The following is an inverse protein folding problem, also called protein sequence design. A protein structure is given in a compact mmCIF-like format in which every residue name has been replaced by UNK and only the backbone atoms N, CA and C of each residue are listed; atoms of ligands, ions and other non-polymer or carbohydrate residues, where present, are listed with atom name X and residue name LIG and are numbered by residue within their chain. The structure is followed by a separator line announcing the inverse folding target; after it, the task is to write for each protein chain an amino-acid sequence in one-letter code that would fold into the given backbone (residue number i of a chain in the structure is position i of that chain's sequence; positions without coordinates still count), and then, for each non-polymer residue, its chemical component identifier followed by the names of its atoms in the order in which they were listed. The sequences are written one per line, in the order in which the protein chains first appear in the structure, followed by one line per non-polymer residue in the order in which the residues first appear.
data_IF_151725288019
#
_entry.id   IF_151725288019
#
_cell.length_a   1.000
_cell.length_b   1.000
_cell.length_c   1.000
_cell.angle_alpha   90.00
_cell.angle_beta   90.00
_cell.angle_gamma   90.00
#
_symmetry.space_group_name_H-M   'P 1'
#
loop_
_entity.id
_entity.type
_entity.pdbx_description
1 polymer ?
#
# COMPACT_ATOMS: atom_id res chain seq x y z
N UNK A 1 25.99 -4.53 -30.57
CA UNK A 1 25.20 -4.55 -29.40
C UNK A 1 23.79 -3.86 -29.67
N UNK A 2 22.91 -4.42 -30.30
CA UNK A 2 21.52 -3.82 -30.20
C UNK A 2 20.69 -3.87 -29.48
N UNK A 3 21.09 -2.86 -28.75
CA UNK A 3 20.09 -2.51 -27.74
C UNK A 3 18.66 -2.26 -28.13
N UNK A 4 17.62 -3.18 -28.38
CA UNK A 4 16.11 -2.84 -28.18
C UNK A 4 15.34 -2.57 -27.04
N UNK A 5 15.32 -1.26 -27.07
CA UNK A 5 14.95 -0.47 -26.27
C UNK A 5 13.59 -0.21 -26.60
N UNK A 6 12.47 -0.76 -26.31
CA UNK A 6 10.92 -0.53 -26.49
C UNK A 6 10.30 0.36 -25.78
N UNK A 7 10.09 1.54 -26.68
CA UNK A 7 9.14 2.42 -26.01
C UNK A 7 7.67 2.19 -26.48
N UNK A 8 6.89 2.07 -25.45
CA UNK A 8 5.60 1.23 -26.44
C UNK A 8 4.96 2.32 -26.98
N UNK A 9 4.69 2.33 -28.14
CA UNK A 9 4.15 2.96 -29.63
C UNK A 9 2.53 2.23 -28.87
N UNK A 10 2.25 3.68 -28.01
CA UNK A 10 0.05 3.64 -27.75
C UNK A 10 0.09 2.41 -27.05
N UNK A 11 0.49 1.80 -25.41
CA UNK A 11 0.03 1.04 -24.37
C UNK A 11 -1.25 0.85 -24.34
N UNK A 12 -2.49 0.46 -25.55
CA UNK A 12 -3.96 0.35 -25.45
C UNK A 12 -3.38 -1.62 -25.21
N UNK A 13 -3.04 -1.89 -26.07
CA UNK A 13 -3.32 -3.79 -25.80
C UNK A 13 -3.04 -4.23 -24.53
N UNK A 14 -2.19 -4.52 -23.68
CA UNK A 14 -1.80 -4.90 -22.46
C UNK A 14 -3.12 -4.34 -21.61
N UNK A 15 -2.60 -2.78 -21.23
CA UNK A 15 -3.30 -2.09 -20.41
C UNK A 15 -5.25 -2.37 -20.84
N UNK A 16 -5.85 -2.25 -22.26
CA UNK A 16 -6.98 -2.85 -22.37
C UNK A 16 -7.16 -4.17 -22.26
N UNK A 17 -6.68 -5.36 -22.40
CA UNK A 17 -6.75 -6.70 -21.80
C UNK A 17 -6.92 -6.78 -20.65
N UNK A 18 -5.98 -6.16 -19.80
CA UNK A 18 -5.49 -5.85 -18.11
C UNK A 18 -7.17 -5.77 -17.65
N UNK A 19 -7.81 -4.47 -18.06
CA UNK A 19 -8.46 -4.32 -17.34
C UNK A 19 -9.65 -4.34 -18.18
N UNK A 20 -10.16 -5.27 -19.20
CA UNK A 20 -10.84 -6.02 -18.94
C UNK A 20 -11.10 -7.47 -18.81
N UNK A 21 -9.75 -8.30 -18.48
CA UNK A 21 -9.75 -9.19 -17.65
C UNK A 21 -10.19 -8.72 -16.17
N UNK A 22 -10.00 -8.25 -15.86
CA UNK A 22 -9.33 -7.88 -14.33
C UNK A 22 -10.76 -6.68 -13.69
N UNK A 23 -11.64 -6.33 -14.70
CA UNK A 23 -12.49 -5.16 -14.39
C UNK A 23 -13.81 -5.07 -15.30
N UNK A 24 -13.84 -5.91 -16.20
CA UNK A 24 -14.65 -5.98 -17.40
C UNK A 24 -16.29 -6.93 -17.24
N UNK A 25 -15.94 -8.18 -16.19
CA UNK A 25 -17.31 -8.19 -15.32
C UNK A 25 -18.19 -8.01 -14.46
N UNK A 26 -18.09 -6.82 -14.43
CA UNK A 26 -19.30 -6.12 -13.53
C UNK A 26 -19.94 -5.45 -14.56
N UNK A 27 -21.23 -6.36 -15.08
CA UNK A 27 -22.10 -5.46 -16.09
C UNK A 27 -23.74 -5.91 -15.32
N UNK A 28 -24.14 -5.61 -15.30
CA UNK A 28 -25.73 -5.23 -14.29
C UNK A 28 -26.88 -5.63 -15.38
N UNK A 29 -27.49 -6.88 -15.00
CA UNK A 29 -28.84 -7.15 -15.45
C UNK A 29 -29.52 -6.24 -15.03
N UNK A 30 -29.89 -5.10 -16.23
CA UNK A 30 -31.27 -4.70 -15.93
C UNK A 30 -32.48 -5.35 -16.06
N UNK A 31 -33.14 -5.81 -14.67
CA UNK A 31 -34.19 -5.94 -15.63
C UNK A 31 -35.30 -5.27 -14.55
N UNK A 32 -36.28 -4.39 -15.85
CA UNK A 32 -37.20 -3.68 -15.58
C UNK A 32 -38.54 -4.22 -14.66
N UNK A 33 -39.35 -3.16 -14.44
CA UNK A 33 -40.80 -3.13 -14.16
C UNK A 33 -41.55 -3.92 -12.62
N UNK A 34 -42.05 -2.98 -12.43
CA UNK A 34 -43.34 -2.96 -11.31
C UNK A 34 -43.62 -1.86 -10.49
N UNK A 35 -44.19 -1.28 -10.69
CA UNK A 35 -45.26 -0.07 -9.59
C UNK A 35 -45.82 -0.75 -8.87
N UNK A 36 -45.80 0.23 -7.35
CA UNK A 36 -46.94 -0.50 -6.11
C UNK A 36 -46.58 0.74 -4.76
N UNK A 37 -47.42 1.34 -4.95
CA UNK A 37 -47.92 1.88 -3.58
C UNK A 37 -47.65 2.08 -2.46
N UNK A 38 -47.22 2.91 -1.87
CA UNK A 38 -48.02 3.93 -0.71
C UNK A 38 -47.99 2.97 1.04
N UNK A 39 -47.51 3.58 1.57
CA UNK A 39 -47.86 3.88 2.98
C UNK A 39 -46.76 4.87 3.88
N UNK A 40 -47.54 5.91 4.44
CA UNK A 40 -46.97 6.39 5.42
C UNK A 40 -47.59 5.76 6.99
N UNK A 41 -46.66 6.15 7.53
CA UNK A 41 -46.69 6.43 9.22
C UNK A 41 -46.13 6.22 10.36
N UNK A 42 -45.36 6.58 10.80
CA UNK A 42 -45.64 7.32 12.41
C UNK A 42 -44.61 6.19 13.42
N UNK A 43 -43.54 7.26 14.09
CA UNK A 43 -43.01 7.26 15.29
C UNK A 43 -43.76 6.64 16.24
N UNK A 44 -43.16 5.78 17.47
CA UNK A 44 -43.19 5.73 18.45
C UNK A 44 -42.16 4.85 19.63
N UNK A 45 -41.55 6.19 20.05
CA UNK A 45 -41.12 5.99 21.56
C UNK A 45 -41.34 4.41 22.54
N UNK A 46 -40.76 3.91 22.97
CA UNK A 46 -40.45 3.10 23.92
C UNK A 46 -39.30 2.47 24.26
N UNK A 47 -39.11 2.53 25.81
CA UNK A 47 -37.55 2.78 26.41
C UNK A 47 -37.90 1.10 27.66
N UNK A 48 -36.63 1.23 28.35
CA UNK A 48 -36.41 0.00 29.06
C UNK A 48 -36.10 -1.37 28.73
N UNK A 49 -35.42 -2.47 29.35
CA UNK A 49 -34.55 -2.23 30.46
C UNK A 49 -33.97 -3.80 30.59
N UNK A 50 -32.94 -3.56 31.47
CA UNK A 50 -31.16 -4.26 31.59
C UNK A 50 -31.81 -5.70 31.65
N UNK A 51 -30.73 -6.25 31.12
CA UNK A 51 -30.52 -7.67 31.99
C UNK A 51 -29.18 -8.52 31.73
N UNK A 52 -28.42 -8.52 32.61
CA UNK A 52 -26.93 -9.03 32.74
C UNK A 52 -27.75 -10.44 32.74
N UNK A 53 -26.57 -11.33 31.86
CA UNK A 53 -25.81 -12.83 32.04
C UNK A 53 -24.81 -12.93 31.88
N UNK A 54 -23.81 -13.63 32.30
CA UNK A 54 -22.82 -14.38 32.13
C UNK A 54 -21.59 -14.78 31.16
N UNK A 55 -20.31 -14.49 31.61
CA UNK A 55 -19.34 -15.08 31.19
C UNK A 55 -18.60 -16.26 30.72
N UNK A 56 -18.84 -16.86 29.37
CA UNK A 56 -17.71 -18.18 29.41
C UNK A 56 -17.81 -18.43 27.61
N UNK A 57 -16.37 -18.05 27.24
CA UNK A 57 -16.14 -19.14 26.10
C UNK A 57 -15.68 -18.36 25.21
N UNK A 58 -14.02 -18.64 25.17
CA UNK A 58 -13.06 -18.37 23.94
C UNK A 58 -13.73 -17.51 22.50
N UNK A 59 -14.05 -16.33 22.78
CA UNK A 59 -14.25 -14.96 21.61
C UNK A 59 -13.23 -14.91 20.29
N UNK A 60 -13.01 -16.31 19.42
CA UNK A 60 -13.07 -15.65 18.32
C UNK A 60 -13.52 -14.84 17.49
N UNK A 61 -13.48 -13.06 17.51
CA UNK A 61 -14.17 -12.21 17.44
C UNK A 61 -14.40 -12.58 15.51
N UNK A 62 -15.54 -12.65 15.62
CA UNK A 62 -15.76 -12.65 14.06
C UNK A 62 -16.11 -10.96 14.11
N UNK A 63 -15.19 -10.82 12.68
CA UNK A 63 -16.38 -9.28 12.46
C UNK A 63 -17.77 -9.43 11.75
N UNK A 64 -18.56 -9.24 12.41
CA UNK A 64 -20.03 -8.99 12.29
C UNK A 64 -20.09 -8.32 10.81
N UNK A 65 -20.45 -8.38 9.72
CA UNK A 65 -20.87 -8.24 8.74
C UNK A 65 -21.83 -6.97 8.55
N UNK A 66 -21.62 -5.80 8.57
CA UNK A 66 -22.25 -4.33 8.77
C UNK A 66 -22.77 -4.64 7.56
N UNK A 67 -23.74 -4.88 7.19
CA UNK A 67 -24.91 -4.61 6.41
C UNK A 67 -25.09 -3.04 6.51
N UNK A 68 -24.82 -1.82 5.67
CA UNK A 68 -24.95 -0.75 6.13
C UNK A 68 -25.98 -0.02 5.28
N UNK A 69 -26.78 0.25 5.53
CA UNK A 69 -27.93 1.30 4.99
C UNK A 69 -27.03 2.96 4.35
N UNK A 70 -26.10 2.92 4.70
CA UNK A 70 -25.00 3.87 4.43
C UNK A 70 -23.49 3.87 3.78
N UNK A 71 -23.03 4.50 3.01
CA UNK A 71 -21.58 4.30 2.29
C UNK A 71 -20.57 4.65 3.75
N UNK A 72 -19.87 3.71 3.95
CA UNK A 72 -18.85 3.87 4.83
C UNK A 72 -16.97 3.92 4.25
N UNK A 73 -16.88 5.03 5.13
CA UNK A 73 -15.83 6.07 4.43
C UNK A 73 -14.24 5.05 5.07
N UNK A 74 -13.44 4.69 4.44
CA UNK A 74 -11.90 4.24 4.45
C UNK A 74 -10.97 5.19 4.27
N UNK A 75 -10.22 5.54 5.05
CA UNK A 75 -9.07 6.76 5.62
C UNK A 75 -7.61 5.70 5.26
N UNK A 76 -7.11 5.92 4.14
CA UNK A 76 -5.98 5.08 3.63
C UNK A 76 -4.41 5.93 3.96
N UNK A 77 -3.59 6.22 5.17
CA UNK A 77 -2.39 6.57 5.81
C UNK A 77 -1.49 5.77 5.24
N UNK A 78 -0.44 6.81 4.37
CA UNK A 78 0.32 6.59 3.88
C UNK A 78 1.41 8.14 3.61
N UNK A 79 2.98 7.83 3.14
CA UNK A 79 3.62 8.76 2.77
C UNK A 79 4.40 8.65 1.46
N UNK A 80 4.74 9.56 0.60
CA UNK A 80 5.63 9.10 -0.71
C UNK A 80 7.08 8.80 -0.26
N UNK A 81 7.23 8.24 0.84
CA UNK A 81 8.72 7.85 0.66
C UNK A 81 9.08 6.23 0.19
N UNK A 82 9.34 6.58 -1.32
CA UNK A 82 10.00 5.63 -2.29
C UNK A 82 9.14 5.03 -2.71
N UNK A 83 7.50 5.21 -2.73
CA UNK A 83 6.58 5.09 -3.90
C UNK A 83 6.06 2.77 -3.48
N UNK A 84 6.62 2.67 -3.16
CA UNK A 84 6.18 1.28 -2.32
C UNK A 84 5.08 1.22 -1.40
N UNK A 85 4.91 2.01 -0.40
CA UNK A 85 3.72 2.30 0.39
C UNK A 85 2.61 2.87 -0.49
N UNK A 86 2.52 3.84 -1.40
CA UNK A 86 1.61 4.21 -2.22
C UNK A 86 1.54 2.69 -3.17
N UNK A 87 2.20 2.44 -3.42
CA UNK A 87 1.62 1.05 -4.42
C UNK A 87 0.83 -0.01 -3.74
N UNK A 88 0.95 -0.10 -2.37
CA UNK A 88 0.37 -0.67 -1.02
C UNK A 88 -0.99 -0.04 -0.72
N UNK A 89 -1.33 1.03 -0.76
CA UNK A 89 -2.69 2.11 -0.56
C UNK A 89 -3.43 1.73 -1.74
N UNK A 90 -2.88 1.94 -2.72
CA UNK A 90 -3.66 1.74 -4.18
C UNK A 90 -4.40 0.67 -4.42
N UNK A 91 -3.26 -0.34 -4.18
CA UNK A 91 -3.82 -1.56 -4.25
C UNK A 91 -4.47 -1.95 -3.45
N UNK A 92 -5.07 -1.98 -2.07
CA UNK A 92 -6.14 -1.89 -1.24
C UNK A 92 -7.22 -1.08 -1.40
N UNK A 93 -6.80 0.37 -2.15
CA UNK A 93 -8.26 1.07 -2.78
C UNK A 93 -8.52 -0.08 -3.85
N UNK A 94 -7.83 -0.34 -4.88
CA UNK A 94 -8.01 -0.79 -5.93
C UNK A 94 -9.25 -2.62 -5.70
N UNK A 95 -8.37 -3.01 -4.53
CA UNK A 95 -9.15 -4.23 -3.99
C UNK A 95 -10.93 -4.04 -2.85
N UNK A 96 -11.01 -3.17 -2.49
CA UNK A 96 -11.85 -2.45 -2.30
C UNK A 96 -13.20 -2.42 -3.25
N UNK A 97 -12.84 -1.64 -4.07
CA UNK A 97 -13.53 -1.26 -5.37
C UNK A 97 -14.50 -2.48 -6.27
N UNK A 98 -13.04 -3.28 -5.97
CA UNK A 98 -13.75 -4.58 -6.65
C UNK A 98 -14.71 -5.48 -6.56
N UNK A 99 -14.02 -5.24 -4.62
CA UNK A 99 -14.78 -6.74 -3.97
C UNK A 99 -16.30 -5.91 -3.86
N UNK A 100 -16.17 -5.18 -3.23
CA UNK A 100 -17.56 -3.86 -2.68
C UNK A 100 -18.12 -3.11 -3.21
N UNK A 101 -17.93 -2.79 -4.57
CA UNK A 101 -18.05 -1.58 -5.79
C UNK A 101 -18.10 -0.46 -4.41
N UNK A 102 -19.45 0.06 -4.08
CA UNK A 102 -19.91 1.66 -4.00
C UNK A 102 -20.34 1.83 -2.25
N UNK A 103 -20.13 0.14 -2.31
CA UNK A 103 -20.38 0.11 -0.21
C UNK A 103 -19.66 1.26 0.80
N UNK A 104 -17.87 0.93 0.11
CA UNK A 104 -16.60 2.00 0.66
C UNK A 104 -16.10 2.84 -0.16
N UNK A 105 -16.27 3.94 0.40
CA UNK A 105 -15.43 5.55 -0.13
C UNK A 105 -14.37 5.29 0.16
N UNK A 106 -13.47 5.25 -0.51
CA UNK A 106 -11.73 4.75 -0.27
C UNK A 106 -11.14 5.95 -0.45
N UNK A 107 -10.79 6.53 0.53
CA UNK A 107 -9.75 7.84 0.59
C UNK A 107 -8.30 7.75 0.99
N UNK A 108 -7.05 7.97 0.11
CA UNK A 108 -6.03 7.83 0.49
C UNK A 108 -4.70 8.96 0.38
N UNK A 109 -4.70 9.39 1.74
CA UNK A 109 -3.69 10.88 2.01
C UNK A 109 -2.46 10.69 2.36
N UNK A 110 -1.69 11.54 2.21
CA UNK A 110 -0.31 11.69 3.07
C UNK A 110 -0.51 12.88 3.46
N UNK A 111 -0.75 12.08 5.29
CA UNK A 111 -0.55 13.14 6.06
C UNK A 111 0.56 14.00 6.66
N UNK A 112 1.68 13.52 6.52
CA UNK A 112 2.59 14.40 6.61
C UNK A 112 3.00 15.92 5.47
N UNK A 113 2.45 15.14 4.34
CA UNK A 113 2.57 16.60 3.33
C UNK A 113 1.45 17.35 3.68
N UNK A 114 0.24 16.60 3.82
CA UNK A 114 -0.94 17.76 3.45
C UNK A 114 -1.23 18.26 4.68
N UNK A 115 -0.90 17.80 6.03
CA UNK A 115 -1.31 18.76 7.27
C UNK A 115 -0.15 18.81 8.27
N UNK A 116 0.98 19.08 7.75
CA UNK A 116 2.46 19.43 8.50
C UNK A 116 3.45 20.22 8.06
N UNK A 117 4.21 20.71 8.90
CA UNK A 117 4.90 22.06 8.52
C UNK A 117 5.94 21.06 7.85
N UNK A 118 7.22 22.16 7.78
CA UNK A 118 8.53 22.15 7.30
C UNK A 118 9.20 21.54 8.31
N UNK A 119 10.02 20.25 9.03
CA UNK A 119 10.16 19.63 7.55
C UNK A 119 9.42 18.30 7.35
N UNK A 120 8.60 17.76 8.05
CA UNK A 120 7.79 16.71 8.07
C UNK A 120 7.13 16.96 6.90
N UNK A 121 6.77 17.95 6.34
CA UNK A 121 6.04 17.69 4.59
C UNK A 121 7.16 17.26 3.36
N UNK A 122 8.40 17.76 3.89
CA UNK A 122 8.95 17.16 2.54
C UNK A 122 9.65 15.73 3.00
N UNK A 123 9.34 15.01 3.59
CA UNK A 123 9.71 13.50 4.29
C UNK A 123 10.20 12.91 2.30
N UNK A 124 9.10 12.96 1.97
CA UNK A 124 9.30 12.18 0.41
C UNK A 124 11.37 12.56 -0.10
N UNK A 125 11.45 14.00 0.11
CA UNK A 125 12.89 14.26 -0.82
C UNK A 125 14.19 13.93 0.30
N UNK A 126 13.63 14.33 1.80
CA UNK A 126 14.73 14.00 2.63
C UNK A 126 15.26 12.48 2.39
N UNK A 127 13.90 11.32 2.20
CA UNK A 127 13.87 10.18 2.27
C UNK A 127 14.76 9.79 0.76
N UNK A 128 14.65 10.24 -0.41
CA UNK A 128 15.42 10.04 -1.42
C UNK A 128 16.77 10.54 -1.19
N UNK A 129 17.34 11.60 -0.56
CA UNK A 129 18.47 11.80 -0.42
C UNK A 129 19.23 10.71 0.94
N UNK A 130 18.77 10.24 1.95
CA UNK A 130 19.12 9.52 2.89
C UNK A 130 19.33 8.03 2.33
N UNK A 131 18.46 7.72 1.28
CA UNK A 131 18.79 6.14 0.60
C UNK A 131 19.98 6.22 -0.50
N UNK A 132 20.14 7.50 -1.08
CA UNK A 132 21.92 7.42 -1.90
C UNK A 132 22.39 7.29 -1.07
N UNK A 133 22.71 7.60 0.51
CA UNK A 133 23.60 7.69 1.44
C UNK A 133 23.26 6.72 2.55
N UNK A 134 23.77 5.17 1.74
CA UNK A 134 23.53 4.26 2.74
C UNK A 134 23.33 4.03 4.12
N UNK A 135 24.96 4.49 4.65
CA UNK A 135 25.28 4.46 5.68
C UNK A 135 24.24 5.85 6.31
N UNK A 136 24.08 6.94 6.23
CA UNK A 136 22.97 8.01 6.82
C UNK A 136 21.96 7.58 6.73
N UNK A 137 21.00 6.37 6.31
CA UNK A 137 20.26 5.87 6.57
C UNK A 137 20.22 4.42 7.56
N UNK A 138 21.07 3.69 7.38
CA UNK A 138 21.46 2.70 8.46
C UNK A 138 21.68 3.52 9.65
N UNK A 139 22.53 4.97 9.78
CA UNK A 139 22.47 5.11 11.02
C UNK A 139 21.17 6.29 11.87
N UNK A 140 20.31 6.56 10.87
CA UNK A 140 18.94 7.04 10.70
C UNK A 140 18.26 5.86 11.66
N UNK A 141 18.15 4.53 10.81
CA UNK A 141 17.05 3.46 11.18
C UNK A 141 17.71 3.11 12.72
N UNK A 142 18.81 2.81 12.85
CA UNK A 142 19.17 2.39 14.38
C UNK A 142 19.04 3.20 15.72
N UNK A 143 19.40 4.42 15.31
CA UNK A 143 19.50 5.65 16.59
C UNK A 143 17.99 5.85 16.01
N UNK A 144 17.03 5.50 15.47
CA UNK A 144 15.74 5.60 16.22
C UNK A 144 14.69 4.76 16.63
N UNK A 145 15.24 3.52 15.92
CA UNK A 145 14.52 1.81 16.82
C UNK A 145 14.42 2.03 17.64
N UNK A 146 15.00 2.29 18.70
CA UNK A 146 14.57 2.01 20.60
C UNK A 146 13.84 2.54 20.68
N UNK A 147 12.95 2.19 21.07
CA UNK A 147 11.64 2.21 21.71
C UNK A 147 11.19 3.59 22.84
N UNK A 148 12.02 4.01 23.45
CA UNK A 148 12.55 5.07 24.26
C UNK A 148 12.30 6.12 23.31
N UNK A 149 13.51 5.96 22.49
CA UNK A 149 13.79 7.43 21.13
C UNK A 149 12.24 7.85 20.59
N UNK A 150 11.86 6.46 19.68
CA UNK A 150 10.81 6.99 18.95
C UNK A 150 9.30 7.07 19.43
N UNK A 151 9.55 6.73 20.82
CA UNK A 151 8.10 7.16 21.71
C UNK A 151 8.62 8.26 22.03
N UNK A 152 9.75 8.94 22.39
CA UNK A 152 9.73 10.72 22.48
C UNK A 152 9.64 11.37 21.49
N UNK A 153 10.16 10.88 20.25
CA UNK A 153 10.29 11.76 19.46
C UNK A 153 8.85 12.13 18.42
N UNK A 154 8.03 10.74 18.61
CA UNK A 154 6.58 10.58 17.98
C UNK A 154 5.57 11.70 18.91
N UNK A 155 5.87 11.14 20.53
CA UNK A 155 4.94 11.96 21.24
C UNK A 155 5.16 13.71 20.78
N UNK A 156 6.26 13.79 20.71
CA UNK A 156 6.70 15.11 20.80
C UNK A 156 6.09 16.15 19.29
N UNK A 157 6.26 14.92 18.14
CA UNK A 157 5.50 15.61 17.03
C UNK A 157 4.13 15.28 17.44
N UNK A 158 3.21 14.21 17.62
CA UNK A 158 2.19 14.44 18.31
C UNK A 158 1.51 15.39 18.89
N UNK A 159 2.11 15.82 19.83
CA UNK A 159 1.92 17.33 21.09
C UNK A 159 1.66 18.34 19.76
N UNK A 160 2.75 18.74 18.82
CA UNK A 160 2.73 19.92 17.74
C UNK A 160 1.79 19.72 16.77
N UNK A 161 2.09 18.82 16.13
CA UNK A 161 0.90 18.30 14.71
C UNK A 161 -0.73 18.21 15.08
N UNK A 162 -0.64 17.55 16.82
CA UNK A 162 -2.00 16.70 16.88
C UNK A 162 -3.38 17.52 16.78
N UNK A 163 -3.63 19.02 16.55
CA UNK A 163 -4.72 19.56 15.80
C UNK A 163 -4.86 19.14 14.21
N UNK A 164 -3.86 19.41 13.67
CA UNK A 164 -3.64 19.58 12.13
C UNK A 164 -4.09 18.04 11.58
N UNK A 165 -4.00 17.15 12.27
CA UNK A 165 -3.87 15.92 11.95
C UNK A 165 -5.16 15.46 12.41
N UNK A 166 -5.65 15.19 13.44
CA UNK A 166 -7.05 15.74 13.71
C UNK A 166 -7.82 16.39 12.75
N UNK A 167 -7.85 17.20 12.37
CA UNK A 167 -8.40 18.29 11.13
C UNK A 167 -8.58 17.33 10.53
N UNK A 168 -7.29 16.61 9.48
CA UNK A 168 -7.68 16.02 8.33
C UNK A 168 -7.90 14.40 8.86
N UNK A 169 -7.90 13.86 9.84
CA UNK A 169 -8.48 12.50 10.27
C UNK A 169 -9.90 12.82 10.31
N UNK A 170 -11.05 14.39 11.05
CA UNK A 170 -11.83 14.27 11.27
C UNK A 170 -12.83 14.58 9.83
N UNK A 171 -11.88 15.53 9.19
CA UNK A 171 -12.43 15.88 7.76
C UNK A 171 -12.89 14.74 6.96
N UNK A 172 -12.72 13.45 7.11
CA UNK A 172 -13.33 12.58 6.12
C UNK A 172 -14.08 11.33 6.94
N UNK A 173 -14.16 11.72 8.25
CA UNK A 173 -15.16 10.91 8.81
C UNK A 173 -15.44 9.12 9.06
N UNK A 174 -13.99 9.03 8.79
CA UNK A 174 -13.38 7.54 8.49
C UNK A 174 -14.38 6.71 9.79
N UNK A 175 -14.99 5.75 9.07
CA UNK A 175 -15.64 4.32 9.42
C UNK A 175 -14.12 3.34 10.16
N UNK A 176 -13.44 3.32 8.63
CA UNK A 176 -12.00 2.48 8.98
C UNK A 176 -10.66 3.41 8.62
N UNK A 177 -9.49 3.16 9.50
CA UNK A 177 -8.31 4.00 8.95
C UNK A 177 -7.45 2.73 8.39
N UNK A 178 -6.50 2.83 7.87
CA UNK A 178 -5.43 1.97 7.22
C UNK A 178 -4.69 2.43 7.32
N UNK A 179 -2.94 2.28 8.25
CA UNK A 179 -2.22 2.66 7.98
C UNK A 179 -1.14 1.82 6.93
N UNK A 180 -0.78 2.23 6.12
CA UNK A 180 0.26 1.14 5.00
C UNK A 180 1.79 2.49 5.39
N UNK A 181 2.73 2.71 6.45
CA UNK A 181 3.32 3.53 6.82
C UNK A 181 3.69 3.55 8.05
N UNK A 182 5.43 3.29 8.46
CA UNK A 182 5.75 3.15 9.79
C UNK A 182 5.56 4.13 10.70
N UNK A 183 5.38 5.31 10.36
CA UNK A 183 5.32 6.76 10.89
C UNK A 183 3.56 7.02 11.33
N UNK A 184 2.87 6.04 10.82
CA UNK A 184 1.15 6.42 10.81
C UNK A 184 0.57 5.92 11.89
N UNK A 185 1.08 5.45 12.73
CA UNK A 185 0.42 4.29 13.93
C UNK A 185 0.07 5.47 14.96
N UNK A 186 1.10 6.13 15.77
CA UNK A 186 1.54 6.84 17.16
C UNK A 186 0.54 7.94 17.31
N UNK A 187 0.55 9.09 16.59
CA UNK A 187 -0.08 10.01 16.22
C UNK A 187 -1.77 9.53 15.91
N UNK A 188 -1.82 8.97 14.86
CA UNK A 188 -3.66 9.01 14.63
C UNK A 188 -4.28 7.93 15.88
N UNK A 189 -3.52 7.16 16.20
CA UNK A 189 -3.93 6.57 17.63
C UNK A 189 -4.16 7.59 18.69
N UNK A 190 -3.24 8.26 19.14
CA UNK A 190 -3.05 8.93 19.73
C UNK A 190 -4.50 10.11 19.74
N UNK A 191 -4.71 10.49 18.55
CA UNK A 191 -6.05 11.39 18.70
C UNK A 191 -7.16 10.54 18.92
N UNK A 192 -7.38 9.37 18.14
CA UNK A 192 -8.58 8.63 18.14
C UNK A 192 -8.81 8.61 19.51
N UNK A 193 -7.80 8.37 20.64
CA UNK A 193 -7.65 8.10 21.64
C UNK A 193 -8.80 9.27 22.54
N UNK A 194 -8.00 10.30 22.24
CA UNK A 194 -8.35 11.72 23.13
C UNK A 194 -9.91 11.91 22.39
N UNK A 195 -10.34 11.60 21.17
CA UNK A 195 -11.45 12.19 20.77
C UNK A 195 -12.49 10.91 21.38
N UNK A 196 -12.16 10.03 22.17
CA UNK A 196 -13.05 9.01 22.65
C UNK A 196 -13.83 8.00 20.94
N UNK A 197 -13.19 7.68 19.97
CA UNK A 197 -13.23 7.54 18.39
C UNK A 197 -12.52 5.88 18.63
N UNK A 198 -11.65 5.36 20.03
CA UNK A 198 -11.38 4.56 19.23
C UNK A 198 -11.91 2.95 19.09
N UNK A 199 -13.10 3.46 19.77
CA UNK A 199 -14.08 2.36 19.87
C UNK A 199 -15.08 2.35 18.69
N UNK A 200 -15.16 3.37 18.01
CA UNK A 200 -16.32 3.68 16.80
C UNK A 200 -15.19 3.28 15.45
N UNK A 201 -14.16 3.77 15.70
CA UNK A 201 -13.43 3.49 13.89
C UNK A 201 -12.46 2.42 14.22
N UNK A 202 -12.61 1.66 13.14
CA UNK A 202 -11.57 0.28 13.11
C UNK A 202 -10.39 1.22 12.72
N UNK A 203 -9.06 0.33 13.39
CA UNK A 203 -7.78 1.04 13.23
C UNK A 203 -7.20 -0.01 12.87
N UNK A 204 -6.64 0.21 11.49
CA UNK A 204 -5.83 -1.45 11.12
C UNK A 204 -4.48 -0.86 10.55
N UNK A 205 -3.36 -1.82 10.63
CA UNK A 205 -1.93 -1.58 9.98
C UNK A 205 -1.62 -2.64 9.40
N UNK A 206 -1.38 -2.01 7.68
CA UNK A 206 -0.53 -3.11 6.74
C UNK A 206 0.92 -3.13 6.52
N UNK A 207 1.44 -3.69 7.17
CA UNK A 207 2.69 -3.97 6.85
C UNK A 207 3.92 -3.89 5.95
N UNK A 208 4.60 -2.78 5.26
CA UNK A 208 4.76 -2.83 4.10
C UNK A 208 6.51 -3.48 3.68
N UNK A 209 7.15 -3.33 5.02
CA UNK A 209 8.30 -3.89 5.47
C UNK A 209 8.61 -5.52 5.24
N UNK A 210 9.13 -6.53 4.18
CA UNK A 210 9.19 -7.47 4.27
C UNK A 210 10.11 -8.40 4.92
N UNK A 211 10.53 -7.80 6.03
CA UNK A 211 11.94 -8.40 7.03
C UNK A 211 11.85 -7.43 8.38
N UNK A 212 12.91 -6.42 7.87
CA UNK A 212 14.01 -5.67 9.06
C UNK A 212 12.62 -4.60 9.19
N UNK A 213 11.58 -4.85 9.99
CA UNK A 213 10.49 -4.04 10.25
C UNK A 213 11.25 -2.27 11.51
N UNK A 214 11.07 -1.59 10.71
CA UNK A 214 11.30 -0.39 12.15
C UNK A 214 10.04 -0.94 13.46
N UNK A 215 10.58 -0.87 14.56
CA UNK A 215 9.55 -1.10 15.55
C UNK A 215 8.36 -0.15 15.93
N UNK A 216 8.30 1.03 14.95
CA UNK A 216 7.19 2.21 14.85
C UNK A 216 5.67 1.55 14.36
N UNK A 217 6.51 0.46 13.43
CA UNK A 217 4.81 -0.06 12.83
C UNK A 217 4.06 -0.94 13.56
N UNK A 218 4.40 -1.08 14.68
CA UNK A 218 4.00 -2.22 16.30
C UNK A 218 3.38 -1.14 17.10
N UNK A 219 2.26 -1.31 17.34
CA UNK A 219 1.20 -0.26 18.65
C UNK A 219 0.25 -1.26 18.81
N UNK A 220 0.19 -1.38 20.29
CA UNK A 220 -0.99 -2.43 20.96
C UNK A 220 -2.08 -2.03 20.73
N UNK A 221 -2.40 -0.20 20.63
CA UNK A 221 -3.68 0.05 20.24
C UNK A 221 -4.35 -0.44 19.16
N UNK A 222 -3.91 -1.33 17.99
CA UNK A 222 -3.97 -1.20 16.34
C UNK A 222 -5.89 -2.29 16.69
N UNK A 223 -6.56 -2.10 15.82
CA UNK A 223 -7.67 -3.69 16.04
C UNK A 223 -6.82 -4.88 15.42
N UNK A 224 -6.35 -4.73 13.84
CA UNK A 224 -5.24 -5.24 13.63
C UNK A 224 -4.55 -4.94 12.70
N UNK A 225 -3.23 -5.86 12.74
CA UNK A 225 -1.72 -5.80 11.99
C UNK A 225 -1.82 -7.16 10.82
N UNK A 226 -1.47 -6.81 9.85
CA UNK A 226 -1.78 -7.37 8.59
C UNK A 226 0.06 -7.43 8.45
N UNK A 227 0.66 -8.24 8.40
CA UNK A 227 2.01 -8.58 8.61
C UNK A 227 2.32 -9.37 7.01
N UNK A 228 3.44 -8.91 5.98
CA UNK A 228 3.90 -9.89 4.56
C UNK A 228 3.92 -11.09 5.07
N UNK A 229 5.00 -11.38 6.32
CA UNK A 229 5.34 -12.68 6.55
C UNK A 229 5.35 -13.16 7.76
N UNK A 230 5.19 -14.52 8.21
CA UNK A 230 5.30 -14.98 9.79
C UNK A 230 6.79 -14.70 10.58
N UNK A 231 7.82 -14.06 9.79
CA UNK A 231 8.98 -13.49 10.87
C UNK A 231 8.44 -12.02 11.28
N UNK A 232 8.03 -11.46 10.27
CA UNK A 232 7.43 -10.47 10.74
C UNK A 232 6.00 -10.72 11.89
N UNK A 233 5.25 -11.24 11.70
CA UNK A 233 4.30 -11.72 12.57
C UNK A 233 4.79 -11.94 13.74
N UNK A 234 5.92 -13.02 13.74
CA UNK A 234 6.63 -12.84 15.44
C UNK A 234 7.16 -11.47 15.66
N UNK A 235 8.04 -11.29 15.05
CA UNK A 235 8.58 -9.96 15.33
C UNK A 235 7.43 -8.52 15.92
N UNK A 236 6.08 -8.84 15.54
CA UNK A 236 4.96 -8.45 15.86
C UNK A 236 4.74 -8.76 17.45
N UNK A 237 4.30 -10.35 17.18
CA UNK A 237 4.26 -10.47 18.81
C UNK A 237 5.43 -10.43 19.88
N UNK A 238 6.32 -9.99 19.42
CA UNK A 238 7.41 -9.83 20.41
C UNK A 238 7.53 -8.20 20.69
N UNK A 239 7.40 -7.80 19.58
CA UNK A 239 6.99 -6.31 20.01
C UNK A 239 5.61 -5.29 20.95
N UNK A 240 4.90 -6.78 21.45
CA UNK A 240 3.91 -6.50 22.38
C UNK A 240 2.61 -6.41 21.28
N UNK A 241 2.05 -6.82 20.26
CA UNK A 241 0.95 -7.30 20.18
C UNK A 241 0.30 -8.63 19.83
N UNK A 242 -1.19 -8.84 20.42
CA UNK A 242 -1.83 -10.20 20.80
C UNK A 242 -1.93 -10.80 19.50
N UNK A 243 -2.11 -12.23 20.13
CA UNK A 243 -2.25 -13.13 18.51
C UNK A 243 -3.38 -12.80 17.71
N UNK A 244 -4.33 -11.96 18.54
CA UNK A 244 -5.90 -12.02 18.37
C UNK A 244 -5.50 -10.81 17.45
N UNK A 245 -4.48 -9.68 17.27
CA UNK A 245 -4.43 -8.15 16.45
C UNK A 245 -3.64 -9.18 15.13
N UNK A 246 -2.39 -9.75 14.90
CA UNK A 246 -1.65 -10.47 13.97
C UNK A 246 -2.59 -11.61 13.02
N UNK A 247 -2.35 -10.88 12.00
CA UNK A 247 -2.91 -11.67 10.42
C UNK A 247 -1.66 -11.82 9.62
N UNK A 248 -1.37 -12.92 9.20
CA UNK A 248 -0.33 -12.95 7.70
C UNK A 248 -1.05 -13.26 6.15
N UNK A 249 -1.29 -12.19 5.80
CA UNK A 249 -1.49 -12.11 4.29
C UNK A 249 -0.33 -12.21 3.29
N UNK A 250 0.38 -11.48 3.32
CA UNK A 250 1.21 -11.24 2.16
C UNK A 250 1.20 -9.62 2.41
N UNK A 251 2.21 -8.81 1.18
CA UNK A 251 2.14 -7.79 0.72
C UNK A 251 1.58 -7.41 -0.17
N UNK A 252 0.21 -6.50 0.00
CA UNK A 252 -0.94 -6.10 -0.95
C UNK A 252 -0.10 -5.72 -1.94
N UNK A 253 -0.88 -6.60 -3.81
CA UNK A 253 0.15 -6.32 -4.56
C UNK A 253 -1.83 -5.88 -5.22
N UNK A 254 -1.22 -4.88 -6.59
CA UNK A 254 -2.49 -4.80 -6.82
C UNK A 254 -3.63 -5.95 -7.60
N UNK A 255 -4.55 -5.64 -7.49
CA UNK A 255 -5.38 -7.10 -8.08
C UNK A 255 -5.24 -7.37 -10.18
N UNK A 256 -4.83 -6.28 -10.77
CA UNK A 256 -4.69 -6.42 -12.04
C UNK A 256 -3.29 -6.83 -12.31
N UNK A 257 -2.35 -6.95 -11.24
CA UNK A 257 -0.99 -7.53 -11.16
C UNK A 257 -1.31 -9.10 -10.77
N UNK A 258 -1.70 -9.20 -10.12
CA UNK A 258 -2.33 -10.52 -9.26
C UNK A 258 -3.31 -11.81 -10.47
N UNK A 259 -3.86 -10.89 -10.74
CA UNK A 259 -5.37 -11.27 -11.63
C UNK A 259 -5.09 -11.88 -13.11
N UNK A 260 -3.59 -11.00 -13.75
CA UNK A 260 -3.50 -11.23 -14.91
C UNK A 260 -2.92 -12.09 -15.62
N UNK A 261 -3.89 -12.97 -16.55
CA UNK A 261 -3.18 -14.05 -17.44
C UNK A 261 -3.00 -13.79 -18.68
N UNK A 262 -1.59 -13.86 -18.75
CA UNK A 262 -0.35 -13.40 -20.06
C UNK A 262 0.00 -14.35 -20.62
N UNK A 263 0.24 -14.41 -21.90
CA UNK A 263 1.21 -15.63 -22.39
C UNK A 263 2.47 -14.60 -22.61
N UNK A 264 3.91 -15.74 -22.25
CA UNK A 264 5.12 -15.52 -22.45
C UNK A 264 5.30 -14.73 -23.42
N UNK A 265 4.86 -15.31 -24.47
CA UNK A 265 5.39 -15.29 -26.22
C UNK A 265 4.60 -14.10 -26.62
N UNK A 266 3.21 -14.24 -26.36
CA UNK A 266 2.52 -12.65 -26.91
C UNK A 266 3.41 -11.51 -26.39
N UNK A 267 3.62 -11.13 -25.24
CA UNK A 267 4.62 -10.46 -24.07
C UNK A 267 5.51 -10.23 -25.12
N UNK A 268 6.40 -11.03 -25.29
CA UNK A 268 7.86 -11.15 -25.64
C UNK A 268 7.63 -10.04 -27.32
N UNK A 269 6.92 -10.76 -28.17
CA UNK A 269 6.40 -9.53 -29.60
C UNK A 269 6.02 -8.65 -29.71
N UNK A 270 5.03 -8.59 -28.39
CA UNK A 270 4.08 -6.92 -28.11
C UNK A 270 5.64 -5.96 -27.35
N UNK A 271 6.59 -6.71 -26.67
CA UNK A 271 7.60 -6.01 -26.05
C UNK A 271 8.77 -6.38 -26.92
N UNK A 272 8.46 -6.16 -27.99
CA UNK A 272 9.68 -6.52 -28.90
C UNK A 272 10.81 -7.36 -28.86
N UNK A 273 10.96 -8.21 -27.62
CA UNK A 273 11.91 -8.71 -27.33
C UNK A 273 12.36 -10.39 -28.09
N UNK A 274 13.36 -10.40 -28.23
CA UNK A 274 13.88 -11.89 -28.12
C UNK A 274 13.21 -13.02 -27.91
N UNK A 275 12.53 -14.22 -29.04
CA UNK A 275 11.22 -15.16 -28.21
C UNK A 275 12.12 -16.26 -27.74
N UNK A 276 13.61 -16.24 -28.00
CA UNK A 276 13.93 -17.98 -27.41
C UNK A 276 15.00 -17.21 -26.33
N UNK A 277 15.61 -16.11 -26.46
CA UNK A 277 16.70 -15.63 -25.15
C UNK A 277 15.92 -15.68 -24.03
N UNK A 278 16.59 -15.74 -22.80
CA UNK A 278 16.46 -16.43 -21.83
C UNK A 278 16.68 -14.31 -21.17
N UNK A 279 15.43 -13.69 -20.51
CA UNK A 279 15.47 -12.42 -20.55
C UNK A 279 15.78 -12.06 -18.28
N UNK A 280 16.59 -10.91 -18.60
CA UNK A 280 16.52 -10.43 -17.40
C UNK A 280 15.86 -9.08 -17.04
N UNK A 281 15.02 -8.90 -16.03
CA UNK A 281 14.31 -7.39 -16.37
C UNK A 281 15.37 -6.68 -14.89
N UNK A 282 15.40 -5.69 -15.42
CA UNK A 282 16.25 -4.66 -14.08
C UNK A 282 15.62 -3.76 -14.03
N UNK A 283 14.95 -3.31 -12.60
CA UNK A 283 14.57 -2.03 -12.37
C UNK A 283 14.89 -1.62 -10.86
N UNK A 284 14.83 -0.37 -11.24
CA UNK A 284 15.26 0.59 -9.70
C UNK A 284 14.02 1.21 -9.04
N UNK A 285 12.91 0.45 -9.17
CA UNK A 285 11.69 0.72 -8.49
C UNK A 285 11.22 2.34 -9.22
N UNK A 286 10.46 2.57 -8.86
CA UNK A 286 9.34 3.76 -9.59
C UNK A 286 10.21 5.22 -9.54
N UNK A 287 11.35 5.47 -8.97
CA UNK A 287 12.17 6.41 -8.77
C UNK A 287 14.00 6.13 -9.94
N UNK A 288 13.68 4.99 -10.14
CA UNK A 288 14.99 4.44 -10.73
C UNK A 288 16.00 4.80 -10.06
N UNK A 289 16.22 4.72 -8.80
CA UNK A 289 17.41 4.81 -8.05
C UNK A 289 18.10 3.59 -8.10
N UNK A 290 19.56 3.44 -7.58
CA UNK A 290 20.58 2.57 -7.67
C UNK A 290 21.39 2.84 -8.93
N UNK A 291 23.02 1.88 -9.02
CA UNK A 291 23.61 2.41 -10.11
C UNK A 291 23.23 1.39 -11.33
N UNK A 292 21.54 1.90 -11.61
CA UNK A 292 21.27 1.17 -13.08
C UNK A 292 21.99 0.89 -13.95
N UNK A 293 22.61 2.04 -14.49
CA UNK A 293 23.46 2.05 -15.58
C UNK A 293 24.64 1.43 -15.43
N UNK A 294 25.41 1.33 -14.29
CA UNK A 294 26.49 0.39 -14.24
C UNK A 294 26.27 -1.33 -14.40
N UNK A 295 24.84 -1.65 -13.64
CA UNK A 295 24.35 -3.10 -13.49
C UNK A 295 24.11 -3.56 -14.94
N UNK A 296 23.54 -2.44 -15.85
CA UNK A 296 22.81 -2.77 -17.36
C UNK A 296 23.80 -2.75 -18.04
N UNK A 297 25.41 -2.03 -17.83
CA UNK A 297 26.45 -2.68 -18.85
C UNK A 297 26.61 -4.04 -18.28
N UNK A 298 27.16 -4.30 -17.13
CA UNK A 298 27.61 -5.52 -16.92
C UNK A 298 26.92 -6.82 -17.03
N UNK A 299 25.48 -6.52 -17.39
CA UNK A 299 24.99 -7.28 -17.59
C UNK A 299 25.19 -7.64 -19.16
N UNK A 300 24.75 -6.24 -20.18
CA UNK A 300 24.78 -6.16 -21.45
C UNK A 300 26.58 -7.37 -21.78
N UNK A 301 27.53 -6.54 -20.81
CA UNK A 301 28.71 -7.84 -21.23
C UNK A 301 28.84 -9.19 -21.11
N UNK A 302 28.05 -9.64 -19.75
CA UNK A 302 27.92 -10.92 -19.41
C UNK A 302 26.52 -11.97 -20.26
N UNK A 303 25.92 -11.02 -20.88
CA UNK A 303 24.72 -11.70 -21.75
C UNK A 303 25.11 -11.70 -23.30
N UNK A 304 26.56 -11.74 -23.45
CA UNK A 304 27.47 -11.79 -24.61
C UNK A 304 28.35 -12.59 -24.73
N UNK A 305 28.03 -13.91 -25.73
CA UNK A 305 29.29 -14.80 -26.03
C UNK A 305 30.00 -14.47 -26.90
N UNK A 306 31.32 -13.69 -26.19
CA UNK A 306 32.48 -13.12 -26.78
C UNK A 306 32.81 -14.04 -27.96
N UNK A 307 33.06 -15.51 -27.54
CA UNK A 307 33.80 -16.66 -28.62
C UNK A 307 33.00 -16.90 -29.72
N UNK A 308 31.61 -16.98 -29.65
CA UNK A 308 30.49 -17.01 -30.39
C UNK A 308 29.90 -15.83 -31.09
N UNK A 309 30.56 -14.50 -31.07
CA UNK A 309 29.95 -13.28 -31.38
C UNK A 309 28.30 -13.26 -31.12
N UNK A 310 27.59 -13.83 -29.95
CA UNK A 310 26.16 -13.93 -30.15
C UNK A 310 25.46 -13.74 -28.86
N UNK A 311 24.26 -13.10 -28.45
CA UNK A 311 23.78 -13.10 -27.39
C UNK A 311 23.50 -14.29 -26.87
N UNK A 312 23.67 -14.69 -25.38
CA UNK A 312 23.25 -15.58 -24.85
C UNK A 312 22.28 -15.12 -23.81
N UNK A 313 21.64 -13.95 -23.69
CA UNK A 313 20.46 -13.42 -23.00
C UNK A 313 20.17 -11.77 -23.23
N UNK A 314 19.22 -11.45 -22.83
CA UNK A 314 18.65 -10.18 -23.50
C UNK A 314 17.88 -9.40 -21.75
N UNK A 315 18.22 -7.85 -21.84
CA UNK A 315 18.23 -7.64 -20.61
C UNK A 315 16.60 -6.43 -21.26
N UNK A 316 15.74 -6.72 -20.18
CA UNK A 316 14.71 -5.64 -20.38
C UNK A 316 15.46 -4.42 -19.09
N UNK A 317 15.24 -2.86 -19.31
CA UNK A 317 15.53 -1.92 -18.09
C UNK A 317 14.05 -1.25 -17.97
N UNK A 318 13.16 -1.18 -16.79
CA UNK A 318 12.40 -0.45 -16.40
C UNK A 318 13.16 0.93 -15.73
N UNK A 319 13.39 1.85 -16.29
CA UNK A 319 13.58 3.00 -15.59
C UNK A 319 12.51 3.98 -14.83
N UNK A 320 11.16 3.51 -14.36
CA UNK A 320 10.47 4.17 -14.14
C UNK A 320 9.88 5.71 -14.50
N UNK A 321 10.27 6.69 -13.40
CA UNK A 321 10.25 8.30 -13.57
C UNK A 321 11.53 8.38 -14.03
N UNK A 322 12.59 8.08 -13.98
CA UNK A 322 13.81 8.43 -14.29
C UNK A 322 13.90 8.79 -15.71
N UNK A 323 13.45 9.44 -16.34
CA UNK A 323 13.88 10.08 -18.01
C UNK A 323 15.54 10.23 -18.40
N UNK A 324 16.03 10.35 -17.36
CA UNK A 324 17.46 11.09 -17.75
C UNK A 324 18.19 9.41 -17.94
N UNK A 325 18.06 8.74 -17.24
CA UNK A 325 18.19 7.38 -17.32
C UNK A 325 18.26 6.64 -18.30
N UNK A 326 16.89 6.71 -19.15
CA UNK A 326 16.25 6.34 -19.93
C UNK A 326 16.85 6.62 -21.41
N UNK A 327 17.42 8.06 -21.37
CA UNK A 327 17.21 8.67 -22.48
C UNK A 327 19.41 8.31 -22.60
N UNK A 328 20.27 8.27 -21.56
CA UNK A 328 21.01 7.64 -20.92
C UNK A 328 21.65 6.25 -21.62
N UNK A 329 20.70 5.14 -21.40
CA UNK A 329 20.65 3.59 -22.28
C UNK A 329 19.91 4.03 -23.55
N UNK A 330 19.39 4.85 -23.86
CA UNK A 330 18.82 4.68 -25.39
C UNK A 330 19.75 5.48 -26.52
N UNK A 331 20.64 6.51 -26.05
CA UNK A 331 21.69 7.25 -26.84
C UNK A 331 22.98 6.24 -27.26
N UNK A 332 22.99 4.62 -26.98
CA UNK A 332 24.05 3.91 -27.65
C UNK A 332 23.52 2.49 -28.23
#
# INVERSE_FOLDING_TARGET
MATNLVSPKKVASITERVWQSVYGNSSSSSSGGGSGSNHQRRCSYESDDDEYEDYDGVGTVQLMQMGSERTKNVLILMSDTGGGHRASAEAIRDAFSIEFGDEYRIIVKDVWKEYTGWPLNDMERSYKFMVKHVQLWKVAFHSTSPRWIHSCYLAAIAAYYAKEVEAGLMEYKPDIIISVHPLMQHIPLWVLKWQGLQKKVVFVTVITDLNSCHPTWFHPGVNRCYCPSNDVAKRALYDGLEESQVRVFGLPIRPSFARAVLSKDDLRKELEMDTDLPAVLLMGGGEGVGPVKETAKALGESLYDKDQEKPIGQLIVICGRNKGLASTLESK
#
